data_IF_326106183721
#
_entry.id   IF_326106183721
#
_cell.length_a   1.000
_cell.length_b   1.000
_cell.length_c   1.000
_cell.angle_alpha   90.00
_cell.angle_beta   90.00
_cell.angle_gamma   90.00
#
_symmetry.space_group_name_H-M   'P 1'
#
loop_
_entity.id
_entity.type
_entity.pdbx_description
1 polymer ?
#
# COMPACT_ATOMS: atom_id res chain seq x y z
N UNK A 1 -0.25 -19.18 37.58
CA UNK A 1 -1.31 -18.98 36.77
C UNK A 1 -1.38 -18.29 35.53
N UNK A 2 -0.24 -17.44 34.43
CA UNK A 2 0.00 -16.56 33.32
C UNK A 2 0.37 -17.75 32.79
N UNK A 3 1.16 -18.81 33.67
CA UNK A 3 1.75 -20.21 32.25
C UNK A 3 1.03 -21.07 32.68
N UNK A 4 -0.25 -21.24 32.81
CA UNK A 4 -1.12 -22.22 32.84
C UNK A 4 -2.47 -21.08 31.68
N UNK A 5 -2.14 -20.02 31.09
CA UNK A 5 -2.81 -19.38 30.05
C UNK A 5 -1.92 -19.72 28.78
N UNK A 6 -0.35 -19.55 29.13
CA UNK A 6 0.55 -19.79 28.13
C UNK A 6 -0.03 -21.41 27.08
N UNK A 7 0.08 -22.01 28.23
CA UNK A 7 0.18 -23.29 28.08
C UNK A 7 -1.03 -23.95 27.86
N UNK A 8 -2.40 -22.63 27.59
CA UNK A 8 -4.04 -23.61 27.36
C UNK A 8 -4.22 -24.69 28.06
N UNK A 9 -3.74 -25.01 28.77
CA UNK A 9 -4.21 -26.28 29.88
C UNK A 9 -3.23 -27.73 28.96
N UNK A 10 -2.46 -27.53 28.36
CA UNK A 10 -1.65 -28.44 27.63
C UNK A 10 -1.64 -28.52 25.72
N UNK A 11 -2.39 -27.34 25.25
CA UNK A 11 -3.02 -27.06 23.91
C UNK A 11 -2.19 -25.78 23.40
N UNK A 12 -1.45 -24.95 24.55
CA UNK A 12 -0.35 -23.76 23.97
C UNK A 12 0.40 -24.50 22.88
N UNK A 13 1.04 -24.77 22.48
CA UNK A 13 1.72 -25.43 20.95
C UNK A 13 1.07 -25.31 19.88
N UNK A 14 -0.39 -25.97 19.96
CA UNK A 14 -1.12 -26.09 18.66
C UNK A 14 -1.62 -24.78 18.40
N UNK A 15 -2.35 -23.75 19.38
CA UNK A 15 -2.53 -22.29 19.47
C UNK A 15 -1.53 -21.67 18.86
N UNK A 16 -0.51 -21.70 19.61
CA UNK A 16 0.60 -20.27 19.44
C UNK A 16 0.61 -20.47 17.99
N UNK A 17 1.52 -21.68 17.37
CA UNK A 17 1.67 -22.30 16.02
C UNK A 17 0.89 -21.94 15.04
N UNK A 18 -0.78 -22.24 15.59
CA UNK A 18 -2.03 -21.30 14.55
C UNK A 18 -2.17 -19.85 14.48
N UNK A 19 -1.87 -19.29 15.56
CA UNK A 19 -1.48 -17.86 15.91
C UNK A 19 -0.39 -17.08 14.93
N UNK A 20 0.63 -17.55 15.00
CA UNK A 20 1.79 -17.13 14.28
C UNK A 20 1.68 -17.58 13.14
N UNK A 21 0.78 -18.34 11.90
CA UNK A 21 0.96 -18.98 10.76
C UNK A 21 -0.03 -18.07 10.32
N UNK A 22 -1.03 -17.47 11.44
CA UNK A 22 -2.49 -16.68 10.98
C UNK A 22 -1.43 -15.07 11.06
N UNK A 23 -0.60 -14.85 11.88
CA UNK A 23 -0.13 -13.34 11.63
C UNK A 23 0.98 -13.21 10.42
N UNK A 24 1.63 -14.71 10.59
CA UNK A 24 2.85 -14.73 9.24
C UNK A 24 1.88 -14.35 8.21
N UNK A 25 0.90 -15.09 8.02
CA UNK A 25 -0.23 -14.76 6.63
C UNK A 25 -0.40 -13.27 6.69
N UNK A 26 -0.98 -12.48 7.30
CA UNK A 26 -1.75 -11.38 7.60
C UNK A 26 -0.67 -10.39 7.22
N UNK A 27 0.53 -10.52 8.17
CA UNK A 27 1.39 -9.54 7.59
C UNK A 27 2.15 -9.87 6.56
N UNK A 28 2.45 -10.77 5.76
CA UNK A 28 2.73 -11.40 4.45
C UNK A 28 1.32 -10.74 3.23
N UNK A 29 0.68 -11.04 3.46
CA UNK A 29 -0.33 -9.42 3.17
C UNK A 29 -0.28 -8.38 3.18
N UNK A 30 0.01 -7.97 4.13
CA UNK A 30 -0.23 -6.81 4.49
C UNK A 30 1.06 -6.01 4.00
N UNK A 31 1.96 -6.47 3.96
CA UNK A 31 3.71 -6.02 3.23
C UNK A 31 3.25 -5.79 1.88
N UNK A 32 2.44 -7.01 0.99
CA UNK A 32 2.35 -7.06 -0.52
C UNK A 32 1.76 -5.68 -1.12
N UNK A 33 0.81 -5.51 -0.01
CA UNK A 33 -0.58 -4.53 -0.37
C UNK A 33 0.08 -2.97 0.13
N UNK A 34 0.57 -2.58 0.76
CA UNK A 34 1.60 -1.60 1.31
C UNK A 34 2.88 -1.74 0.27
N UNK A 35 2.91 -2.28 -0.40
CA UNK A 35 4.47 -1.79 -1.39
C UNK A 35 3.56 -1.78 -3.10
N UNK A 36 2.23 -2.25 -2.93
CA UNK A 36 1.66 -2.19 -4.30
C UNK A 36 0.97 -0.69 -4.29
N UNK A 37 0.24 -0.05 -2.94
CA UNK A 37 -0.09 1.16 -2.67
C UNK A 37 0.92 2.10 -2.99
N UNK A 38 2.41 2.07 -2.39
CA UNK A 38 3.30 2.65 -2.55
C UNK A 38 3.66 2.88 -4.18
N UNK A 39 3.72 1.87 -5.02
CA UNK A 39 3.94 1.64 -6.06
C UNK A 39 2.92 2.41 -6.92
N UNK A 40 1.62 2.49 -6.53
CA UNK A 40 0.33 3.25 -7.39
C UNK A 40 0.30 4.47 -7.24
N UNK A 41 1.01 4.86 -5.89
CA UNK A 41 1.15 6.45 -5.18
C UNK A 41 2.52 7.17 -5.99
N UNK A 42 3.22 6.48 -6.30
CA UNK A 42 4.28 7.40 -7.12
C UNK A 42 4.01 7.38 -8.68
N UNK A 43 3.12 6.15 -9.19
CA UNK A 43 2.39 6.31 -10.71
C UNK A 43 1.98 7.18 -10.46
N UNK A 44 1.19 7.46 -9.77
CA UNK A 44 -0.11 8.79 -9.64
C UNK A 44 0.76 10.32 -9.51
N UNK A 45 1.82 9.79 -8.74
CA UNK A 45 2.18 11.97 -8.75
C UNK A 45 3.12 11.95 -10.09
N UNK A 46 3.43 10.78 -10.38
CA UNK A 46 4.28 10.94 -12.37
C UNK A 46 3.09 11.10 -13.36
N UNK A 47 2.30 10.42 -13.28
CA UNK A 47 0.61 11.08 -13.89
C UNK A 47 0.20 12.46 -14.11
N UNK A 48 0.02 12.48 -13.06
CA UNK A 48 -0.42 14.05 -12.37
C UNK A 48 0.24 14.56 -12.62
N UNK A 49 1.78 14.48 -12.76
CA UNK A 49 2.39 15.92 -13.61
C UNK A 49 3.04 16.34 -14.71
N UNK A 50 2.71 14.66 -15.32
CA UNK A 50 2.43 14.77 -17.05
C UNK A 50 1.23 15.42 -17.10
N UNK A 51 0.05 15.24 -16.77
CA UNK A 51 -0.99 16.09 -16.89
C UNK A 51 -0.90 17.44 -16.43
N UNK A 52 -0.47 17.94 -15.51
CA UNK A 52 -0.23 19.36 -15.34
C UNK A 52 0.35 20.37 -16.63
N UNK A 53 1.98 19.72 -16.61
CA UNK A 53 2.60 20.55 -18.02
C UNK A 53 1.93 19.71 -19.25
N UNK A 54 0.92 19.01 -19.74
CA UNK A 54 0.46 18.46 -20.63
C UNK A 54 -0.82 20.17 -20.88
N UNK A 55 -0.94 20.53 -19.57
CA UNK A 55 -2.30 21.41 -19.34
C UNK A 55 -1.76 22.41 -19.71
N UNK A 56 -0.36 23.18 -19.10
CA UNK A 56 0.25 24.47 -19.57
C UNK A 56 -0.05 24.45 -20.62
N UNK A 57 0.97 23.75 -21.92
CA UNK A 57 1.43 23.61 -22.62
C UNK A 57 0.13 23.54 -23.67
N UNK A 58 -0.75 22.98 -23.45
CA UNK A 58 -2.32 23.51 -24.61
C UNK A 58 -2.89 24.70 -23.92
N UNK A 59 -2.94 25.22 -22.61
CA UNK A 59 -2.86 26.52 -22.46
C UNK A 59 -1.88 27.54 -22.98
N UNK A 60 -0.86 27.73 -23.29
CA UNK A 60 -0.07 28.48 -23.45
C UNK A 60 -0.10 28.18 -25.45
N UNK A 61 -0.40 27.28 -25.76
CA UNK A 61 -0.48 26.93 -27.55
C UNK A 61 -2.08 27.58 -27.74
N UNK A 62 -3.04 27.49 -26.79
CA UNK A 62 -3.90 28.03 -27.25
C UNK A 62 -4.11 29.69 -27.14
N UNK A 63 -3.07 30.51 -26.39
CA UNK A 63 -3.06 31.74 -26.23
C UNK A 63 -1.83 32.32 -27.30
N UNK A 64 -1.19 31.38 -27.66
CA UNK A 64 -0.41 31.89 -28.80
C UNK A 64 -1.34 31.86 -30.44
N UNK A 65 -2.23 30.95 -30.27
CA UNK A 65 -3.51 31.07 -31.24
C UNK A 65 -4.36 31.69 -31.91
N UNK A 66 -4.48 32.88 -30.34
CA UNK A 66 -5.68 33.55 -30.37
C UNK A 66 -4.78 35.45 -30.70
N UNK A 67 -3.72 35.45 -29.89
CA UNK A 67 -3.05 36.75 -30.47
C UNK A 67 -2.28 36.90 -31.60
N UNK A 68 -2.12 35.72 -32.67
CA UNK A 68 -1.82 35.65 -34.30
C UNK A 68 -3.14 35.86 -35.18
#
# INVERSE_FOLDING_TARGET
MFIELLTMGGYGQFVWSAFIFSFVSCFYLYLKTRFELKQQEKIYLMEFKEIEARKFEFTKRKKSTIEA
#
